data_IF_132367671796
#
_entry.id   IF_132367671796
#
_cell.length_a   1.000
_cell.length_b   1.000
_cell.length_c   1.000
_cell.angle_alpha   90.00
_cell.angle_beta   90.00
_cell.angle_gamma   90.00
#
_symmetry.space_group_name_H-M   'P 1'
#
loop_
_entity.id
_entity.type
_entity.pdbx_description
1 polymer ?
#
# COMPACT_ATOMS: atom_id res chain seq x y z
N UNK A 1 6.63 -1.76 7.00
CA UNK A 1 5.66 -3.29 7.19
C UNK A 1 5.49 -4.20 6.11
N UNK A 2 5.39 -5.64 5.98
CA UNK A 2 5.09 -6.24 5.40
C UNK A 2 3.27 -7.03 5.48
N UNK A 3 2.53 -6.78 4.31
CA UNK A 3 1.48 -7.09 4.95
C UNK A 3 1.16 -8.76 4.18
N UNK A 4 0.50 -9.90 4.48
CA UNK A 4 0.93 -10.99 3.71
C UNK A 4 -0.53 -11.25 3.91
N UNK A 5 -0.83 -11.51 2.90
CA UNK A 5 -2.51 -12.38 2.63
C UNK A 5 -2.49 -13.43 2.08
N UNK A 6 -2.94 -14.60 2.68
CA UNK A 6 -3.08 -15.94 2.31
C UNK A 6 -4.65 -16.10 1.92
N UNK A 7 -4.79 -17.05 1.43
CA UNK A 7 -6.28 -17.58 0.46
C UNK A 7 -6.19 -19.00 0.54
N UNK A 8 -7.39 -19.48 0.92
CA UNK A 8 -7.85 -20.91 0.69
C UNK A 8 -6.84 -21.76 -0.23
N UNK A 9 -6.59 -23.00 0.27
CA UNK A 9 -5.91 -23.76 -1.18
C UNK A 9 -6.88 -24.24 -2.02
N UNK A 10 -6.54 -24.36 -3.52
CA UNK A 10 -7.55 -24.71 -4.12
C UNK A 10 -8.30 -23.84 -4.92
N UNK A 11 -7.94 -22.49 -3.73
CA UNK A 11 -8.91 -20.95 -4.42
C UNK A 11 -8.17 -20.53 -6.04
N UNK A 12 -9.04 -19.82 -6.85
CA UNK A 12 -8.82 -19.40 -7.89
C UNK A 12 -7.74 -18.19 -7.67
N UNK A 13 -7.84 -17.58 -6.16
CA UNK A 13 -7.08 -16.33 -5.63
C UNK A 13 -5.66 -16.74 -5.97
N UNK A 14 -4.80 -15.75 -5.71
CA UNK A 14 -3.35 -15.74 -5.43
C UNK A 14 -3.45 -15.45 -4.41
N UNK A 15 -1.95 -15.94 -3.41
CA UNK A 15 -1.59 -15.30 -2.05
C UNK A 15 -0.94 -13.92 -2.21
N UNK A 16 -0.39 -12.85 -1.45
CA UNK A 16 0.07 -11.26 -1.86
C UNK A 16 1.02 -11.42 -0.73
N UNK A 17 1.65 -10.58 -1.03
CA UNK A 17 2.93 -10.08 -0.21
C UNK A 17 3.15 -8.77 -0.53
N UNK A 18 3.00 -7.41 -0.03
CA UNK A 18 2.85 -6.22 -0.15
C UNK A 18 3.71 -5.78 1.59
N UNK A 19 3.54 -4.02 0.89
CA UNK A 19 4.20 -3.42 2.05
C UNK A 19 3.47 -2.24 2.90
N UNK A 20 3.35 -1.75 3.94
CA UNK A 20 2.74 -0.78 3.82
C UNK A 20 3.72 0.18 5.10
N UNK A 21 3.17 1.51 5.15
CA UNK A 21 3.64 2.83 6.12
C UNK A 21 2.79 3.25 6.89
N UNK A 22 2.97 3.08 8.14
CA UNK A 22 2.30 3.64 9.34
C UNK A 22 2.31 5.03 9.18
N UNK A 23 1.30 5.99 9.09
CA UNK A 23 1.20 7.48 8.39
C UNK A 23 0.80 8.34 10.03
N UNK A 24 0.35 7.73 11.08
CA UNK A 24 -0.36 8.09 11.82
C UNK A 24 -0.18 7.71 13.40
N UNK A 25 -0.05 8.35 14.32
CA UNK A 25 0.60 7.62 15.84
C UNK A 25 -0.61 6.44 16.56
N UNK A 26 -1.86 6.66 15.86
CA UNK A 26 -2.58 5.86 15.95
C UNK A 26 -2.98 4.81 15.76
N UNK A 27 -1.96 4.34 15.18
CA UNK A 27 -1.52 2.72 13.92
C UNK A 27 -1.91 2.91 12.62
N UNK A 28 -2.49 3.78 12.04
CA UNK A 28 -2.86 4.07 10.23
C UNK A 28 -1.92 3.64 9.63
N UNK A 29 -2.40 2.81 8.38
CA UNK A 29 -1.34 2.23 7.75
C UNK A 29 -1.88 2.64 6.15
N UNK A 30 -1.07 3.14 5.69
CA UNK A 30 -1.28 3.60 4.41
C UNK A 30 -0.19 2.25 3.30
N UNK A 31 -1.30 2.03 2.50
CA UNK A 31 -1.19 0.64 1.34
C UNK A 31 -1.77 0.78 0.27
N UNK A 32 -1.49 0.17 -0.72
CA UNK A 32 -1.99 0.01 -2.04
C UNK A 32 -3.42 -0.68 -2.26
N UNK A 33 -4.77 -0.20 -2.97
CA UNK A 33 -5.54 -0.63 -3.10
C UNK A 33 -5.71 -2.63 -3.21
N UNK A 34 -4.89 -2.55 -4.52
CA UNK A 34 -4.46 -4.12 -4.81
C UNK A 34 -3.94 -5.41 -3.47
N UNK A 35 -3.32 -4.75 -2.88
CA UNK A 35 -2.76 -5.40 -1.61
C UNK A 35 -4.10 -5.27 -0.57
N UNK A 36 -4.82 -4.31 -0.09
CA UNK A 36 -5.68 -3.88 0.54
C UNK A 36 -7.22 -4.92 0.40
N UNK A 37 -7.10 -4.87 -1.07
CA UNK A 37 -8.68 -5.82 -1.38
C UNK A 37 -9.07 -7.11 -0.51
N UNK A 38 -7.86 -7.64 -0.34
CA UNK A 38 -7.86 -9.09 0.50
C UNK A 38 -8.68 -9.13 1.94
N UNK A 39 -8.59 -7.73 2.33
CA UNK A 39 -9.14 -7.52 3.35
C UNK A 39 -11.03 -7.15 3.34
N UNK A 40 -11.34 -7.38 2.38
CA UNK A 40 -13.32 -7.39 1.26
C UNK A 40 -13.25 -9.06 1.69
N UNK A 41 -12.26 -10.09 1.53
CA UNK A 41 -12.58 -11.14 1.55
C UNK A 41 -12.10 -12.36 2.58
N UNK A 42 -12.43 -11.59 3.74
CA UNK A 42 -12.21 -11.95 5.38
C UNK A 42 -13.06 -13.69 4.99
N UNK A 43 -14.38 -12.87 4.37
CA UNK A 43 -15.95 -13.88 4.49
C UNK A 43 -15.78 -15.36 3.95
N UNK A 44 -14.72 -15.03 2.67
CA UNK A 44 -13.86 -16.12 1.40
C UNK A 44 -12.86 -16.75 1.92
N UNK A 45 -12.27 -16.10 3.54
CA UNK A 45 -11.58 -17.29 3.89
C UNK A 45 -9.99 -16.92 3.54
N UNK A 46 -10.10 -15.22 3.32
CA UNK A 46 -8.74 -14.64 3.13
C UNK A 46 -8.12 -14.37 4.09
N UNK A 47 -7.37 -14.33 4.56
CA UNK A 47 -6.28 -13.58 6.10
C UNK A 47 -5.11 -13.10 5.72
N UNK A 48 -5.20 -12.02 6.40
CA UNK A 48 -3.73 -11.04 6.18
C UNK A 48 -3.49 -10.81 7.83
N UNK A 49 -2.13 -10.90 7.67
CA UNK A 49 -1.70 -10.60 9.06
C UNK A 49 -0.37 -9.13 8.28
N UNK A 50 -0.49 -8.32 9.59
CA UNK A 50 0.59 -7.14 9.36
C UNK A 50 1.78 -7.44 10.16
N UNK A 51 2.79 -7.62 9.38
CA UNK A 51 4.32 -8.19 9.91
C UNK A 51 5.24 -7.09 10.11
N UNK A 52 6.26 -7.39 10.89
CA UNK A 52 7.41 -6.30 10.89
C UNK A 52 8.02 -7.04 11.62
N UNK A 53 9.88 -6.57 11.29
CA UNK A 53 10.73 -7.07 11.65
C UNK A 53 11.53 -7.55 10.66
N UNK A 54 12.62 -7.99 11.16
CA UNK A 54 14.13 -8.66 10.06
C UNK A 54 14.49 -9.61 11.22
N UNK A 55 13.68 -11.23 10.74
CA UNK A 55 12.99 -11.53 9.88
C UNK A 55 11.44 -10.92 10.40
N UNK A 56 10.65 -10.44 9.19
CA UNK A 56 9.40 -9.96 9.58
C UNK A 56 8.37 -11.13 10.18
N UNK A 57 7.91 -10.91 11.26
CA UNK A 57 6.98 -11.74 12.03
C UNK A 57 5.79 -10.89 12.43
N UNK A 58 4.46 -12.02 12.06
CA UNK A 58 3.11 -11.29 12.42
C UNK A 58 3.12 -10.47 13.44
N UNK A 59 2.52 -9.61 13.54
CA UNK A 59 2.54 -8.63 14.89
C UNK A 59 1.29 -8.10 14.89
N UNK A 60 0.53 -7.58 13.73
CA UNK A 60 -0.91 -6.54 14.06
C UNK A 60 -1.78 -7.42 13.20
N UNK A 61 -3.27 -6.78 13.77
CA UNK A 61 -4.25 -7.12 12.89
C UNK A 61 -4.88 -5.79 12.55
N UNK A 62 -5.14 -5.94 11.29
CA UNK A 62 -5.76 -4.75 10.74
C UNK A 62 -7.32 -4.76 10.27
N UNK A 63 -8.12 -3.71 9.94
CA UNK A 63 -9.11 -3.78 9.11
C UNK A 63 -9.02 -1.83 8.19
N UNK A 64 -9.63 -2.39 6.91
CA UNK A 64 -10.45 -1.43 6.36
C UNK A 64 -10.83 0.36 6.80
N UNK A 65 -10.25 1.10 6.70
CA UNK A 65 -10.92 2.48 6.84
C UNK A 65 -11.22 3.02 5.66
N UNK A 66 -10.21 2.45 4.84
CA UNK A 66 -10.75 3.28 3.05
C UNK A 66 -10.24 2.41 2.08
N UNK A 67 -10.97 2.14 0.98
CA UNK A 67 -10.64 1.56 -0.28
C UNK A 67 -10.98 2.06 -1.33
N UNK A 68 -10.04 2.35 -2.04
CA UNK A 68 -10.84 3.25 -3.25
C UNK A 68 -11.84 2.43 -4.50
N UNK A 69 -13.08 3.23 -4.01
CA UNK A 69 -14.24 2.12 -5.18
C UNK A 69 -13.81 2.34 -6.14
N UNK A 70 -12.98 3.46 -6.59
CA UNK A 70 -12.70 3.38 -8.41
C UNK A 70 -11.67 2.79 -8.50
N UNK A 71 -10.71 2.76 -8.20
CA UNK A 71 -9.72 1.24 -8.53
C UNK A 71 -10.21 -0.13 -8.13
N UNK A 72 -11.19 -0.37 -7.47
CA UNK A 72 -11.74 -1.72 -7.46
C UNK A 72 -12.74 -1.68 -8.45
N UNK A 73 -13.46 -0.60 -9.02
CA UNK A 73 -14.08 -0.83 -10.10
C UNK A 73 -13.29 -1.06 -11.57
N UNK A 74 -12.36 -0.13 -11.88
CA UNK A 74 -11.37 -0.09 -12.79
C UNK A 74 -11.00 -1.22 -12.86
N UNK A 75 -10.63 -2.56 -11.85
CA UNK A 75 -10.00 -3.59 -11.51
C UNK A 75 -9.96 -4.65 -10.87
N UNK A 76 -11.39 -5.24 -11.23
CA UNK A 76 -12.51 -5.88 -10.91
C UNK A 76 -11.92 -7.77 -10.91
N UNK A 77 -11.27 -7.99 -11.69
CA UNK A 77 -10.54 -9.08 -12.12
C UNK A 77 -8.83 -9.76 -11.69
N UNK A 78 -8.76 -8.16 -11.10
CA UNK A 78 -7.04 -8.35 -10.74
C UNK A 78 -6.58 -9.31 -9.89
N UNK A 79 -7.50 -9.97 -8.71
CA UNK A 79 -7.07 -10.64 -8.22
C UNK A 79 -6.65 -12.49 -8.50
N UNK A 80 -7.13 -12.62 -10.25
CA UNK A 80 -7.43 -13.60 -10.49
C UNK A 80 -5.80 -13.47 -11.40
N UNK A 81 -5.63 -12.96 -11.69
CA UNK A 81 -4.46 -12.25 -12.46
C UNK A 81 -2.61 -12.75 -11.75
N UNK A 82 -1.85 -13.89 -12.67
CA UNK A 82 -1.10 -13.83 -11.99
C UNK A 82 0.16 -12.87 -12.09
N UNK A 83 0.44 -11.89 -12.65
CA UNK A 83 0.89 -10.94 -12.67
C UNK A 83 0.38 -9.51 -13.23
N UNK A 84 -0.50 -9.19 -12.10
CA UNK A 84 -1.16 -7.85 -12.44
C UNK A 84 -0.62 -6.59 -12.98
N UNK A 85 -1.13 -5.90 -13.67
CA UNK A 85 -0.54 -4.66 -14.32
C UNK A 85 -1.44 -3.60 -13.96
N UNK A 86 -0.97 -2.32 -13.95
CA UNK A 86 -1.86 -1.24 -13.72
C UNK A 86 -0.67 0.29 -13.76
N UNK A 87 -1.41 1.15 -13.84
CA UNK A 87 -1.14 2.59 -13.72
C UNK A 87 -0.40 3.37 -12.34
N UNK A 88 -1.29 2.46 -11.64
CA UNK A 88 -1.14 3.26 -10.43
C UNK A 88 -2.24 4.11 -9.59
N UNK A 89 -3.01 4.46 -10.59
CA UNK A 89 -3.94 5.61 -10.93
C UNK A 89 -4.96 4.93 -9.94
N UNK A 90 -5.77 5.64 -8.67
CA UNK A 90 -6.50 5.20 -7.89
C UNK A 90 -5.99 3.99 -6.78
N UNK A 91 -4.43 4.07 -6.65
CA UNK A 91 -3.94 2.68 -6.02
C UNK A 91 -3.49 2.64 -4.48
N UNK A 92 -4.57 3.03 -3.84
CA UNK A 92 -4.37 3.28 -2.48
C UNK A 92 -5.12 3.30 -1.46
N UNK A 93 -4.83 2.61 -0.40
CA UNK A 93 -5.69 2.80 1.08
C UNK A 93 -5.35 2.69 1.77
N UNK A 94 -6.18 3.00 2.75
CA UNK A 94 -5.98 2.77 4.40
C UNK A 94 -6.80 1.58 5.44
N UNK A 95 -5.67 1.19 6.08
CA UNK A 95 -5.95 0.28 7.59
C UNK A 95 -5.84 0.65 8.45
N UNK A 96 -6.57 0.28 9.46
CA UNK A 96 -6.46 1.10 11.29
C UNK A 96 -5.87 -0.59 11.48
N UNK A 97 -4.77 -0.27 12.32
CA UNK A 97 -4.56 -1.39 13.32
C UNK A 97 -5.51 -1.63 14.14
N UNK A 98 -5.85 -2.69 14.72
CA UNK A 98 -6.95 -2.90 15.52
C UNK A 98 -6.40 -4.38 16.75
N UNK A 99 -5.41 -4.74 16.64
CA UNK A 99 -4.64 -5.79 18.03
C UNK A 99 -3.11 -5.83 17.45
N UNK A 100 -2.41 -6.20 18.78
CA UNK A 100 -1.23 -6.54 18.84
C UNK A 100 -0.12 -5.31 19.00
N UNK A 101 -0.67 -4.11 19.08
CA UNK A 101 -0.17 -2.68 18.77
C UNK A 101 -0.31 -2.45 20.47
N UNK A 102 0.74 -1.42 21.22
CA UNK A 102 1.39 -0.87 22.14
C UNK A 102 0.04 -0.73 22.96
N UNK A 103 -0.33 -1.17 24.55
CA UNK A 103 -0.88 -0.51 25.25
C UNK A 103 -0.72 0.98 25.44
N UNK A 104 -1.66 1.76 24.90
CA UNK A 104 -1.72 3.54 25.46
C UNK A 104 -0.41 3.74 25.01
N UNK A 105 0.27 3.43 23.79
CA UNK A 105 1.55 4.21 23.28
C UNK A 105 1.02 4.64 22.03
N UNK A 106 2.01 5.31 21.21
CA UNK A 106 1.81 6.03 20.20
C UNK A 106 2.50 5.02 18.99
N UNK A 107 2.22 4.52 17.95
CA UNK A 107 2.64 4.07 17.02
C UNK A 107 4.30 4.83 15.78
N UNK A 108 5.20 4.48 15.97
CA UNK A 108 6.61 5.43 15.05
C UNK A 108 5.82 5.34 13.68
N UNK A 109 5.57 7.00 13.30
CA UNK A 109 5.37 6.78 12.01
C UNK A 109 6.11 7.73 11.25
N UNK A 110 5.43 8.05 10.19
CA UNK A 110 6.11 8.76 9.19
C UNK A 110 5.02 9.66 8.46
N UNK A 111 4.71 11.24 8.57
CA UNK A 111 3.67 11.45 8.30
C UNK A 111 3.70 11.95 6.60
N UNK A 112 2.56 11.97 6.22
CA UNK A 112 2.20 12.22 4.59
C UNK A 112 2.75 14.02 4.23
N UNK A 113 3.48 14.06 3.11
CA UNK A 113 3.64 15.19 2.71
C UNK A 113 2.33 15.96 2.20
N UNK A 114 2.03 17.34 2.44
CA UNK A 114 1.30 18.44 1.55
C UNK A 114 1.50 18.29 0.48
N UNK A 115 2.53 18.74 0.17
CA UNK A 115 3.41 19.22 -1.43
C UNK A 115 3.76 17.77 -2.32
N UNK A 116 3.75 17.99 -3.70
CA UNK A 116 4.20 16.50 -4.09
C UNK A 116 6.27 17.33 -4.09
N UNK A 117 6.82 16.48 -4.39
CA UNK A 117 8.43 16.87 -4.74
C UNK A 117 8.86 17.36 -5.82
N UNK A 118 9.59 18.05 -5.77
CA UNK A 118 10.28 18.18 -7.81
C UNK A 118 11.30 16.90 -7.70
N UNK A 119 12.15 16.78 -9.03
CA UNK A 119 12.89 15.98 -9.62
C UNK A 119 14.19 16.18 -8.58
N UNK A 120 15.32 15.32 -8.58
CA UNK A 120 16.35 15.42 -8.23
C UNK A 120 16.43 15.70 -6.41
N UNK A 121 15.45 15.51 -5.54
CA UNK A 121 15.69 15.42 -4.38
C UNK A 121 15.38 13.96 -3.97
N UNK A 122 16.42 13.86 -2.69
CA UNK A 122 17.03 12.86 -2.15
C UNK A 122 16.02 11.88 -1.52
N UNK A 123 16.20 10.57 -1.62
CA UNK A 123 15.01 9.97 -1.00
C UNK A 123 15.56 9.27 -0.35
N UNK A 124 14.79 8.12 0.80
CA UNK A 124 14.77 6.79 1.16
C UNK A 124 13.55 6.18 0.53
N UNK A 125 13.82 4.99 -0.11
CA UNK A 125 12.72 3.81 -0.02
C UNK A 125 12.56 3.23 0.45
N UNK A 126 11.70 2.26 1.26
CA UNK A 126 11.92 1.31 1.87
C UNK A 126 10.29 0.35 1.67
N UNK A 127 10.21 -0.79 1.76
CA UNK A 127 9.66 -1.72 1.48
C UNK A 127 10.24 -3.15 1.83
N UNK A 128 9.12 -4.51 1.51
CA UNK A 128 8.97 -5.70 1.95
C UNK A 128 9.01 -6.32 0.42
N UNK A 129 10.74 -6.19 -0.65
CA UNK A 129 10.23 -6.97 -1.19
C UNK A 129 10.36 -8.59 -1.35
N UNK A 130 9.43 -9.11 -2.00
CA UNK A 130 9.84 -10.93 -2.25
C UNK A 130 10.05 -11.82 -3.42
N UNK A 131 10.23 -10.75 -4.58
CA UNK A 131 10.43 -11.60 -6.15
C UNK A 131 10.94 -12.33 -5.53
N UNK A 132 12.31 -12.54 -5.48
CA UNK A 132 13.64 -13.46 -5.38
C UNK A 132 13.65 -14.41 -4.08
N UNK A 133 12.53 -14.38 -3.56
CA UNK A 133 11.88 -15.54 -2.32
C UNK A 133 11.31 -15.99 -2.66
N UNK A 134 11.24 -17.77 -2.03
CA UNK A 134 10.18 -18.96 -2.65
C UNK A 134 9.16 -18.41 -1.30
N UNK A 135 8.00 -19.20 -1.50
CA UNK A 135 6.67 -18.59 -0.75
C UNK A 135 7.61 -19.14 0.43
N UNK A 136 7.75 -20.25 1.28
CA UNK A 136 8.22 -20.56 2.82
C UNK A 136 9.10 -19.21 2.98
N UNK A 137 10.39 -18.54 2.12
CA UNK A 137 10.91 -17.73 3.01
C UNK A 137 10.15 -16.61 3.23
N UNK A 138 9.78 -16.23 1.77
CA UNK A 138 8.50 -15.49 2.37
C UNK A 138 7.80 -15.27 3.54
N UNK A 139 7.33 -16.12 4.22
CA UNK A 139 6.80 -17.01 5.58
C UNK A 139 7.93 -16.72 6.74
N UNK A 140 9.11 -17.13 6.53
CA UNK A 140 10.36 -17.21 7.73
C UNK A 140 11.19 -16.65 7.83
N UNK A 141 11.33 -15.54 6.41
CA UNK A 141 12.82 -15.25 6.55
C UNK A 141 12.76 -13.98 5.82
N UNK A 142 11.62 -13.35 5.06
CA UNK A 142 11.43 -12.09 4.69
C UNK A 142 11.68 -10.88 5.06
N UNK A 143 12.95 -10.08 5.02
CA UNK A 143 13.21 -8.62 5.44
C UNK A 143 13.45 -7.55 4.92
N UNK A 144 13.18 -6.22 5.37
CA UNK A 144 13.05 -5.13 4.67
C UNK A 144 14.56 -4.75 3.72
N UNK A 145 13.96 -3.82 2.39
CA UNK A 145 15.04 -3.65 1.59
C UNK A 145 15.07 -1.99 1.75
N UNK A 146 15.67 -1.21 1.89
CA UNK A 146 16.06 0.24 2.55
C UNK A 146 16.90 0.81 1.25
N UNK A 147 16.60 1.61 0.37
CA UNK A 147 17.53 2.07 -0.51
C UNK A 147 17.55 3.52 -0.48
N UNK A 148 18.79 4.10 -1.03
CA UNK A 148 18.50 5.62 -0.55
C UNK A 148 18.73 6.01 -2.00
N UNK A 149 17.80 6.87 -2.87
CA UNK A 149 17.59 7.06 -4.33
C UNK A 149 17.52 8.62 -4.31
N UNK A 150 16.62 8.86 -5.63
CA UNK A 150 16.72 10.61 -5.87
C UNK A 150 15.29 9.99 -7.06
N UNK A 151 14.19 11.31 -6.60
CA UNK A 151 13.57 11.42 -7.66
C UNK A 151 13.66 11.55 -9.28
N UNK A 152 14.00 11.26 -10.26
CA UNK A 152 14.01 11.21 -11.42
C UNK A 152 13.60 11.73 -12.52
N UNK A 153 12.25 11.51 -12.25
CA UNK A 153 11.47 12.30 -13.50
C UNK A 153 9.74 12.02 -12.39
N UNK A 154 8.75 12.84 -12.92
CA UNK A 154 7.42 13.38 -12.37
C UNK A 154 6.88 13.32 -13.23
N UNK A 155 5.52 12.55 -12.97
CA UNK A 155 4.25 12.59 -13.92
C UNK A 155 2.98 12.59 -13.13
N UNK A 156 1.92 13.03 -14.53
CA UNK A 156 0.26 13.26 -14.10
C UNK A 156 -0.38 11.99 -14.67
N UNK A 157 -1.41 11.58 -14.11
CA UNK A 157 -2.57 11.10 -14.50
C UNK A 157 -3.45 12.46 -15.12
N UNK A 158 -3.73 13.11 -15.01
CA UNK A 158 -4.34 14.23 -15.44
C UNK A 158 -3.81 15.15 -16.03
N UNK A 159 -4.52 16.64 -15.56
CA UNK A 159 -3.65 18.22 -15.61
C UNK A 159 -3.25 18.81 -14.92
N UNK A 160 -2.28 19.29 -15.04
CA UNK A 160 -1.77 20.46 -13.42
C UNK A 160 -1.48 19.66 -11.88
N UNK A 161 -1.52 18.25 -11.90
CA UNK A 161 -1.07 17.89 -10.95
C UNK A 161 0.34 16.83 -11.23
N UNK A 162 1.18 17.04 -10.37
CA UNK A 162 1.76 15.65 -9.84
C UNK A 162 1.66 14.27 -9.12
N UNK A 163 1.44 13.31 -9.80
CA UNK A 163 0.46 12.65 -8.84
C UNK A 163 1.86 11.18 -8.67
N UNK A 164 2.54 10.85 -9.95
CA UNK A 164 3.73 10.16 -9.92
C UNK A 164 4.90 10.24 -10.04
N UNK A 165 5.95 9.75 -9.17
CA UNK A 165 7.12 9.93 -8.95
C UNK A 165 8.08 8.91 -9.51
N UNK A 166 9.07 8.48 -10.59
CA UNK A 166 9.91 7.97 -10.87
C UNK A 166 10.86 8.10 -10.37
N UNK A 167 11.37 7.00 -9.79
CA UNK A 167 12.92 6.54 -8.48
C UNK A 167 14.09 5.61 -9.71
N UNK A 168 13.72 5.51 -10.66
CA UNK A 168 14.22 4.18 -11.57
C UNK A 168 14.72 2.77 -10.70
N UNK A 169 15.43 1.98 -11.60
CA UNK A 169 16.01 1.07 -10.78
C UNK A 169 16.95 1.07 -9.26
N UNK A 170 16.43 0.27 -8.78
CA UNK A 170 16.87 0.00 -7.33
C UNK A 170 16.53 -1.68 -6.84
N UNK A 171 17.54 -2.10 -6.03
CA UNK A 171 16.52 -2.89 -4.95
C UNK A 171 15.50 -3.42 -4.46
N UNK A 172 14.43 -2.39 -4.35
CA UNK A 172 13.05 -2.14 -4.01
C UNK A 172 12.13 -2.20 -5.65
N UNK A 173 12.71 -2.33 -6.74
CA UNK A 173 12.53 -2.42 -7.87
C UNK A 173 11.70 -4.35 -7.97
N UNK A 174 10.93 -4.36 -7.19
CA UNK A 174 10.27 -5.90 -7.18
C UNK A 174 9.20 -6.23 -6.70
N UNK A 175 8.54 -7.38 -6.83
CA UNK A 175 7.60 -7.84 -6.30
C UNK A 175 7.48 -7.72 -4.69
N UNK A 176 6.36 -7.49 -4.19
CA UNK A 176 6.00 -7.16 -2.90
C UNK A 176 6.50 -5.65 -2.50
N UNK A 177 7.37 -5.30 -3.06
CA UNK A 177 7.56 -3.77 -2.69
C UNK A 177 6.80 -2.81 -2.70
N UNK A 178 5.32 -2.78 -3.46
CA UNK A 178 3.94 -2.41 -3.42
C UNK A 178 3.74 -1.66 -2.05
N UNK A 179 3.27 -0.63 -1.70
CA UNK A 179 3.25 -0.17 -0.21
C UNK A 179 4.28 0.18 0.43
N UNK A 180 5.28 0.21 -0.34
CA UNK A 180 5.94 0.58 0.41
C UNK A 180 6.35 2.08 0.18
N UNK A 181 7.14 2.59 1.38
CA UNK A 181 7.32 4.72 1.46
C UNK A 181 8.61 4.91 0.51
N UNK A 182 8.25 6.23 0.27
CA UNK A 182 9.58 6.94 -0.31
C UNK A 182 9.30 7.92 0.45
N UNK A 183 10.47 8.43 1.44
CA UNK A 183 10.16 9.20 2.08
C UNK A 183 11.74 10.55 1.92
N UNK A 184 11.46 11.53 2.03
CA UNK A 184 12.08 12.80 1.70
C UNK A 184 13.12 12.93 2.93
N UNK A 185 14.09 13.85 2.71
CA UNK A 185 15.32 14.34 4.12
C UNK A 185 14.43 15.43 4.97
N UNK A 186 13.58 15.59 4.71
CA UNK A 186 12.33 16.59 5.68
C UNK A 186 11.44 15.30 6.75
N UNK A 187 12.05 14.48 6.42
CA UNK A 187 11.16 13.16 7.47
C UNK A 187 9.54 12.86 6.77
N UNK A 188 9.07 13.50 5.97
CA UNK A 188 8.14 13.21 5.25
C UNK A 188 7.69 11.82 4.11
N UNK A 189 6.70 11.23 4.23
CA UNK A 189 6.34 10.56 3.17
C UNK A 189 5.87 11.29 1.86
N UNK A 190 6.81 11.11 0.75
CA UNK A 190 6.36 12.00 -0.35
C UNK A 190 5.58 11.04 -1.51
N UNK A 191 5.98 9.39 -1.21
CA UNK A 191 4.80 8.62 -2.28
C UNK A 191 5.00 7.31 -1.60
N UNK A 192 4.19 6.59 -2.18
CA UNK A 192 4.14 5.28 -2.19
C UNK A 192 4.41 4.64 -3.39
N UNK A 193 4.99 2.91 -3.17
CA UNK A 193 5.12 2.60 -4.26
C UNK A 193 4.00 1.81 -4.77
N UNK A 194 4.20 1.79 -5.99
CA UNK A 194 2.63 1.23 -6.65
C UNK A 194 2.86 0.10 -7.94
N UNK A 195 4.09 0.36 -8.74
CA UNK A 195 4.50 0.17 -10.09
C UNK A 195 5.59 -0.14 -10.20
N UNK A 196 6.15 -1.39 -10.62
CA UNK A 196 7.66 -1.61 -11.23
C UNK A 196 7.28 -2.63 -12.30
N UNK A 197 8.02 -2.44 -13.05
CA UNK A 197 8.74 -3.30 -13.92
C UNK A 197 9.62 -4.59 -13.52
N UNK A 198 8.71 -5.71 -13.73
CA UNK A 198 9.36 -6.99 -13.38
C UNK A 198 10.37 -7.97 -14.05
N UNK A 199 10.34 -7.16 -15.26
CA UNK A 199 11.46 -7.45 -16.53
C UNK A 199 12.41 -7.43 -16.29
N UNK A 200 14.13 -8.15 -16.46
CA UNK A 200 15.35 -7.46 -16.49
C UNK A 200 15.53 -7.38 -14.93
N UNK A 201 16.77 -6.72 -14.68
CA UNK A 201 17.75 -6.07 -13.29
C UNK A 201 17.07 -5.39 -13.08
N UNK A 202 17.13 -5.14 -11.71
CA UNK A 202 16.42 -4.86 -10.60
C UNK A 202 17.05 -2.94 -10.94
N UNK A 203 18.19 -2.95 -11.06
CA UNK A 203 18.85 -1.42 -11.19
C UNK A 203 17.95 -1.00 -12.82
N UNK A 204 18.31 -1.79 -13.83
CA UNK A 204 17.49 -1.40 -14.98
C UNK A 204 16.01 -1.37 -14.87
N UNK A 205 15.07 -1.43 -14.01
CA UNK A 205 13.68 -1.39 -13.79
C UNK A 205 13.09 -0.23 -13.72
N UNK A 206 11.55 0.41 -13.94
CA UNK A 206 11.48 1.39 -13.37
C UNK A 206 10.43 0.99 -12.55
N UNK A 207 10.53 1.69 -11.40
CA UNK A 207 10.15 1.70 -10.01
C UNK A 207 9.50 3.11 -9.34
N UNK A 208 8.20 3.44 -9.76
CA UNK A 208 6.94 4.04 -9.82
C UNK A 208 6.88 4.40 -8.28
N UNK A 209 6.24 5.44 -7.73
CA UNK A 209 5.53 6.03 -6.52
C UNK A 209 4.31 7.01 -6.79
N UNK A 210 3.02 6.49 -6.18
CA UNK A 210 2.21 7.62 -6.45
C UNK A 210 2.55 8.79 -4.98
N UNK A 211 2.42 9.96 -5.14
CA UNK A 211 2.65 10.69 -4.47
C UNK A 211 1.27 11.05 -3.30
N UNK A 212 1.88 11.33 -2.09
CA UNK A 212 1.14 12.07 -1.10
C UNK A 212 0.09 12.98 -1.15
N UNK A 213 0.51 14.25 -2.01
CA UNK A 213 -0.45 15.15 -2.78
C UNK A 213 -1.36 14.81 -3.57
N UNK A 214 -1.26 13.57 -4.30
CA UNK A 214 -2.42 12.55 -5.29
C UNK A 214 -3.04 12.06 -4.39
N UNK A 215 -2.83 11.38 -3.20
CA UNK A 215 -3.49 10.61 -2.41
C UNK A 215 -4.45 11.32 -1.53
N UNK A 216 -3.79 12.22 -1.35
CA UNK A 216 -4.90 13.18 -0.62
C UNK A 216 -5.79 13.74 -0.97
N UNK A 217 -5.46 14.36 -2.55
CA UNK A 217 -6.71 15.04 -3.57
C UNK A 217 -7.60 13.65 -4.13
N UNK A 218 -7.27 12.60 -3.91
CA UNK A 218 -7.86 11.51 -4.47
C UNK A 218 -9.18 11.05 -3.33
N UNK A 219 -8.69 10.67 -2.19
CA UNK A 219 -9.22 10.52 -1.16
C UNK A 219 -10.25 11.59 -0.84
N UNK A 220 -9.80 13.17 -0.88
CA UNK A 220 -11.02 14.75 -0.72
C UNK A 220 -11.76 14.49 -1.88
N UNK A 221 -11.65 14.19 -3.22
CA UNK A 221 -12.44 13.96 -4.39
C UNK A 221 -13.26 12.83 -3.88
N UNK A 222 -13.04 11.61 -3.47
CA UNK A 222 -13.92 10.72 -3.60
C UNK A 222 -15.04 10.49 -2.17
N UNK A 223 -14.42 10.94 -1.35
CA UNK A 223 -15.18 11.10 0.48
C UNK A 223 -15.70 12.18 0.46
N UNK A 224 -15.65 13.33 0.04
CA UNK A 224 -16.40 14.80 -0.08
C UNK A 224 -15.99 15.10 1.74
N UNK A 225 -14.49 14.12 2.17
CA UNK A 225 -13.85 14.70 2.98
C UNK A 225 -12.03 15.18 3.10
N UNK A 226 -11.36 15.22 4.15
CA UNK A 226 -10.22 15.51 3.97
C UNK A 226 -9.51 14.18 4.64
N UNK A 227 -8.22 13.81 4.03
CA UNK A 227 -7.64 12.72 4.85
C UNK A 227 -6.68 13.38 6.03
N UNK A 228 -6.56 14.54 6.29
CA UNK A 228 -6.38 15.30 7.86
C UNK A 228 -7.79 15.40 8.55
N UNK A 229 -9.02 15.11 8.03
CA UNK A 229 -10.05 14.93 8.87
C UNK A 229 -10.11 13.73 9.30
N UNK A 230 -9.83 12.71 8.45
CA UNK A 230 -10.28 11.25 8.61
C UNK A 230 -9.14 10.89 10.26
N UNK A 231 -7.83 11.40 9.73
CA UNK A 231 -6.49 11.34 10.46
C UNK A 231 -6.41 11.64 11.82
N UNK A 232 -7.82 12.74 11.93
CA UNK A 232 -7.97 13.34 13.19
C UNK A 232 -8.95 12.51 14.49
N UNK A 233 -9.85 11.52 13.68
CA UNK A 233 -10.87 10.79 14.60
C UNK A 233 -10.31 9.65 14.71
N UNK A 234 -10.81 9.34 15.88
CA UNK A 234 -10.61 7.67 16.66
C UNK A 234 -10.86 6.73 15.33
N UNK A 235 -10.10 5.98 15.85
CA UNK A 235 -9.70 4.87 14.53
C UNK A 235 -10.86 4.02 14.57
N UNK A 236 -11.53 3.87 15.67
CA UNK A 236 -12.73 3.01 15.99
C UNK A 236 -13.87 3.25 14.92
N UNK A 237 -14.15 5.01 14.82
CA UNK A 237 -15.16 5.62 14.32
C UNK A 237 -15.09 5.24 13.04
N UNK A 238 -13.60 5.56 12.05
CA UNK A 238 -13.19 5.60 10.98
C UNK A 238 -13.57 4.16 10.18
N UNK A 239 -13.17 2.91 11.12
CA UNK A 239 -13.71 1.71 11.13
C UNK A 239 -15.48 1.23 11.01
N UNK A 240 -16.20 2.01 11.55
CA UNK A 240 -17.53 1.97 11.47
C UNK A 240 -18.18 2.49 10.52
N UNK A 241 -17.49 3.55 9.92
CA UNK A 241 -17.90 4.48 9.22
C UNK A 241 -17.47 3.66 7.48
N UNK A 242 -16.43 3.34 7.47
CA UNK A 242 -16.30 2.34 6.56
C UNK A 242 -16.88 1.10 6.12
N UNK A 243 -17.44 0.14 7.34
CA UNK A 243 -18.04 -0.84 6.98
C UNK A 243 -19.13 -1.13 6.46
N UNK A 244 -20.09 0.34 6.01
CA UNK A 244 -20.87 -0.33 5.05
C UNK A 244 -20.49 -0.40 3.17
N UNK A 245 -19.24 -0.08 3.22
CA UNK A 245 -19.04 -0.05 1.95
C UNK A 245 -18.13 -1.41 1.54
N UNK A 246 -17.76 -1.78 2.49
CA UNK A 246 -17.39 -3.64 2.65
C UNK A 246 -17.55 -4.42 1.73
N UNK A 247 -19.58 -4.70 1.99
CA UNK A 247 -20.04 -5.58 1.06
C UNK A 247 -20.37 -5.07 0.03
N UNK A 248 -20.30 -3.91 -0.35
CA UNK A 248 -20.44 -3.40 -1.65
C UNK A 248 -19.48 -3.22 -2.99
N UNK A 249 -17.76 -3.28 -1.98
CA UNK A 249 -17.17 -3.29 -2.51
C UNK A 249 -16.33 -5.28 -2.85
N UNK A 250 -17.09 -5.86 -2.07
CA UNK A 250 -16.85 -6.76 -2.29
C UNK A 250 -17.53 -7.55 -3.27
N UNK A 251 -18.71 -7.41 -2.67
CA UNK A 251 -19.61 -7.65 -4.64
C UNK A 251 -19.41 -7.75 -5.72
N UNK A 252 -18.78 -6.54 -6.08
CA UNK A 252 -17.65 -6.42 -7.31
C UNK A 252 -16.66 -7.33 -7.72
N UNK A 253 -15.89 -7.59 -6.79
CA UNK A 253 -14.99 -8.19 -6.84
C UNK A 253 -15.40 -9.87 -6.73
N UNK A 254 -16.25 -10.21 -6.26
CA UNK A 254 -17.18 -11.51 -6.20
C UNK A 254 -17.68 -12.08 -7.46
N UNK A 255 -18.63 -11.13 -8.22
CA UNK A 255 -18.89 -10.98 -9.04
C UNK A 255 -17.71 -11.65 -10.44
N UNK A 256 -16.80 -11.08 -10.50
CA UNK A 256 -15.82 -11.33 -11.35
C UNK A 256 -14.53 -12.30 -11.14
N UNK A 257 -14.83 -13.11 -10.22
CA UNK A 257 -13.97 -14.73 -9.68
C UNK A 257 -14.70 -15.74 -9.99
#
# INVERSE_FOLDING_TARGET
MNILCLVPAGSRLHAISGSGIIIDPKGIILTNAHIAQYFLLADKGATCAIRTGSPAVDKYKAALIYLSPLWINANPTVLTQALPSGTGEYDFALLAVTSGGPANASFPFIPLAETPPTTAIPVVIASYGAQFLQSEQVRTNLSPTVVFGSVKDIFTFGTNSIDVLDLGGSAAAQEGSSGGGVAAASGELVGTITTSTVTGSTDTRNLSAITASYIRAEFARETAGTLTSLLSEPTASSITDFAPEIPLLESIITANL
#
